data_IF_774877800787
#
_entry.id   IF_774877800787
#
_cell.length_a   1.000
_cell.length_b   1.000
_cell.length_c   1.000
_cell.angle_alpha   90.00
_cell.angle_beta   90.00
_cell.angle_gamma   90.00
#
_symmetry.space_group_name_H-M   'P 1'
#
loop_
_entity.id
_entity.type
_entity.pdbx_description
1 polymer ?
#
# COMPACT_ATOMS: atom_id res chain seq x y z
N UNK A 1 -9.51 13.52 14.94
CA UNK A 1 -9.18 14.61 14.42
C UNK A 1 -10.07 15.96 13.94
N UNK A 2 -10.80 15.34 13.17
CA UNK A 2 -11.12 16.25 12.51
C UNK A 2 -12.75 16.29 12.62
N UNK A 3 -13.56 15.46 13.62
CA UNK A 3 -14.37 15.33 14.28
C UNK A 3 -14.35 16.16 15.73
N UNK A 4 -13.60 16.07 16.52
CA UNK A 4 -13.41 17.48 17.10
C UNK A 4 -12.43 18.45 16.99
N UNK A 5 -12.52 18.73 15.97
CA UNK A 5 -11.67 20.21 15.68
C UNK A 5 -10.10 20.55 15.87
N UNK A 6 -9.81 19.77 15.69
CA UNK A 6 -8.51 20.13 16.20
C UNK A 6 -7.44 19.38 15.26
N UNK A 7 -8.09 19.14 13.60
CA UNK A 7 -7.07 18.33 13.11
C UNK A 7 -6.32 19.58 12.46
N UNK A 8 -6.23 20.96 12.10
CA UNK A 8 -5.24 21.74 11.69
C UNK A 8 -4.27 22.07 12.35
N UNK A 9 -4.93 21.96 13.88
CA UNK A 9 -3.03 21.86 14.96
C UNK A 9 -2.38 21.24 15.13
N UNK A 10 -3.01 19.46 15.06
CA UNK A 10 -1.97 18.62 14.33
C UNK A 10 -1.49 18.75 13.45
N UNK A 11 -2.44 18.68 12.26
CA UNK A 11 -1.35 18.74 11.48
C UNK A 11 0.04 19.91 11.13
N UNK A 12 0.11 20.69 11.36
CA UNK A 12 0.73 21.97 11.94
C UNK A 12 1.81 21.14 12.43
N UNK A 13 1.69 20.42 14.00
CA UNK A 13 2.76 20.33 14.89
C UNK A 13 3.28 19.14 13.94
N UNK A 14 2.64 18.08 12.96
CA UNK A 14 3.31 17.54 12.33
C UNK A 14 4.35 18.22 11.39
N UNK A 15 3.66 18.98 10.60
CA UNK A 15 4.47 20.00 9.90
C UNK A 15 5.73 20.53 10.12
N UNK A 16 5.70 20.65 11.53
CA UNK A 16 6.72 21.41 12.14
C UNK A 16 8.12 20.60 12.34
N UNK A 17 7.23 19.48 12.95
CA UNK A 17 8.13 17.79 13.25
C UNK A 17 8.76 17.34 11.99
N UNK A 18 8.07 16.76 10.59
CA UNK A 18 9.04 16.44 9.65
C UNK A 18 9.76 17.57 9.04
N UNK A 19 9.67 19.13 9.24
CA UNK A 19 10.12 20.04 8.42
C UNK A 19 11.86 20.09 9.21
N UNK A 20 11.53 20.14 10.50
CA UNK A 20 13.05 20.03 11.35
C UNK A 20 13.75 18.97 11.27
N UNK A 21 13.18 17.88 11.42
CA UNK A 21 13.54 16.35 11.13
C UNK A 21 14.05 16.36 9.36
N UNK A 22 13.86 16.93 8.72
CA UNK A 22 13.99 16.57 7.07
C UNK A 22 14.74 18.01 6.29
N UNK A 23 14.62 19.02 7.33
CA UNK A 23 15.09 19.95 5.86
C UNK A 23 16.02 20.82 6.86
N UNK A 24 17.09 21.29 6.56
CA UNK A 24 18.11 22.14 7.35
C UNK A 24 19.02 21.15 8.14
N UNK A 25 18.58 20.06 8.47
CA UNK A 25 19.14 19.14 9.33
C UNK A 25 20.62 18.32 8.69
N UNK A 26 21.41 18.94 9.42
CA UNK A 26 22.97 18.89 8.66
C UNK A 26 23.35 17.27 8.91
N UNK A 27 22.96 16.96 10.61
CA UNK A 27 23.15 15.24 10.81
C UNK A 27 22.37 14.13 9.64
N UNK A 28 21.26 14.53 8.98
CA UNK A 28 20.52 13.96 8.08
C UNK A 28 21.24 13.40 6.64
N UNK A 29 21.86 12.19 6.80
CA UNK A 29 22.45 11.83 5.26
C UNK A 29 21.52 11.17 4.59
N UNK A 30 20.33 10.41 4.86
CA UNK A 30 19.06 10.09 4.00
C UNK A 30 18.16 9.88 5.11
N UNK A 31 17.03 9.97 4.38
CA UNK A 31 15.39 9.60 4.76
C UNK A 31 14.73 9.06 3.46
N UNK A 32 13.86 7.98 4.09
CA UNK A 32 12.99 7.39 3.32
C UNK A 32 11.29 7.79 4.24
N UNK A 33 10.53 8.33 3.56
CA UNK A 33 8.97 8.38 3.75
C UNK A 33 8.39 7.90 3.11
N UNK A 34 7.20 6.88 4.17
CA UNK A 34 6.61 6.10 3.11
C UNK A 34 5.26 6.28 3.90
N UNK A 35 4.11 5.81 2.73
CA UNK A 35 3.10 6.16 3.80
C UNK A 35 1.55 5.34 2.32
N UNK A 36 0.12 5.50 2.94
CA UNK A 36 -0.43 4.38 2.41
C UNK A 36 -1.27 5.22 1.01
N UNK A 37 -1.07 6.80 1.19
CA UNK A 37 -1.62 7.69 0.35
C UNK A 37 -0.76 8.94 -0.03
N UNK A 38 -0.45 9.22 -1.50
CA UNK A 38 -0.15 10.54 -1.22
C UNK A 38 -1.34 11.47 -1.39
N UNK A 39 -0.99 12.05 -0.09
CA UNK A 39 -2.49 13.86 -0.01
C UNK A 39 -1.76 14.59 -0.68
N UNK A 40 -2.02 15.09 -2.08
CA UNK A 40 -1.18 16.16 -2.37
C UNK A 40 -1.70 17.21 -2.17
N UNK A 41 -3.17 18.10 -1.00
CA UNK A 41 -3.21 19.28 -0.71
C UNK A 41 -3.12 19.52 0.40
N UNK A 42 -3.07 18.85 1.27
CA UNK A 42 -3.17 18.83 2.77
C UNK A 42 -1.02 18.71 2.82
N UNK A 43 -0.46 19.35 2.18
CA UNK A 43 0.77 19.51 2.19
C UNK A 43 1.54 19.57 3.43
N UNK A 44 1.76 18.37 4.48
CA UNK A 44 2.33 17.67 5.44
C UNK A 44 4.06 18.19 5.34
N UNK A 45 3.98 18.54 4.04
CA UNK A 45 5.59 18.28 2.88
C UNK A 45 5.79 19.48 2.61
N UNK A 46 4.54 20.48 2.88
CA UNK A 46 4.90 22.33 2.48
C UNK A 46 6.12 23.02 2.70
N UNK A 47 7.00 23.02 1.81
CA UNK A 47 8.16 23.81 2.46
C UNK A 47 9.25 22.28 2.60
N UNK A 48 9.48 21.29 1.88
CA UNK A 48 10.15 20.95 1.06
C UNK A 48 10.52 19.85 0.42
N UNK A 49 11.30 20.71 -0.14
CA UNK A 49 11.46 21.09 -1.84
C UNK A 49 12.32 19.84 -2.14
N UNK A 50 12.85 18.77 -1.07
CA UNK A 50 14.00 17.91 -1.79
C UNK A 50 13.48 16.72 -1.91
N UNK A 51 12.25 16.16 -1.87
CA UNK A 51 11.36 15.18 -2.04
C UNK A 51 11.48 14.29 -3.21
N UNK A 52 12.31 13.37 -3.65
CA UNK A 52 11.71 12.22 -4.95
C UNK A 52 9.87 11.99 -4.54
N UNK A 53 8.84 11.62 -5.38
CA UNK A 53 7.98 11.00 -4.81
C UNK A 53 7.62 10.01 -5.85
N UNK A 54 7.86 8.46 -5.37
CA UNK A 54 7.41 7.24 -6.17
C UNK A 54 6.27 7.17 -5.65
N UNK A 55 5.60 6.24 -6.62
CA UNK A 55 4.13 5.58 -6.23
C UNK A 55 4.13 3.66 -6.81
N UNK A 56 3.67 2.86 -6.58
CA UNK A 56 3.63 2.00 -6.49
C UNK A 56 3.36 1.51 -8.96
N UNK A 57 2.89 2.98 -9.12
CA UNK A 57 2.87 3.31 -10.49
C UNK A 57 3.98 3.93 -11.29
N UNK A 58 5.40 4.25 -10.52
CA UNK A 58 6.16 4.39 -11.07
C UNK A 58 6.99 3.57 -11.30
N UNK A 59 7.74 3.59 -12.54
CA UNK A 59 9.02 2.72 -13.15
C UNK A 59 9.98 2.38 -12.38
N UNK A 60 10.40 3.30 -11.30
CA UNK A 60 11.11 3.38 -10.99
C UNK A 60 11.03 2.95 -8.87
N UNK A 61 11.64 1.68 -8.25
CA UNK A 61 11.05 1.37 -7.09
C UNK A 61 10.00 0.58 -6.91
N UNK A 62 8.81 0.02 -7.85
CA UNK A 62 8.01 -0.54 -7.62
C UNK A 62 8.37 -1.55 -7.62
N UNK A 63 9.09 -2.86 -7.72
CA UNK A 63 10.06 -3.99 -7.32
C UNK A 63 10.23 -3.89 -5.76
N UNK A 64 9.81 -2.71 -4.97
CA UNK A 64 10.15 -2.52 -3.37
C UNK A 64 8.93 -2.26 -2.67
N UNK A 65 8.18 -2.55 -2.99
CA UNK A 65 6.76 -2.24 -2.75
C UNK A 65 5.79 -3.75 -2.15
N UNK A 66 6.28 -4.68 -2.23
CA UNK A 66 6.17 -5.91 -1.87
C UNK A 66 7.32 -7.13 -2.38
N UNK A 67 7.18 -8.30 -2.21
CA UNK A 67 7.96 -9.20 -2.44
C UNK A 67 8.12 -9.68 -4.02
N UNK A 68 9.13 -10.02 -4.74
CA UNK A 68 9.00 -10.15 -5.79
C UNK A 68 9.19 -11.89 -5.94
N UNK A 69 8.85 -12.27 -7.13
CA UNK A 69 8.86 -13.84 -7.51
C UNK A 69 10.32 -14.27 -6.40
N UNK A 70 11.67 -13.54 -6.84
CA UNK A 70 12.52 -13.62 -6.85
C UNK A 70 13.27 -13.98 -5.35
N UNK A 71 12.99 -12.92 -4.17
CA UNK A 71 12.03 -12.84 -3.37
C UNK A 71 11.79 -13.82 -2.54
N UNK A 72 10.48 -14.42 -3.35
CA UNK A 72 9.57 -15.03 -2.41
C UNK A 72 10.75 -16.73 -2.81
N UNK A 73 10.75 -17.09 -3.91
CA UNK A 73 12.10 -18.22 -4.07
C UNK A 73 12.77 -17.97 -2.65
N UNK A 74 13.65 -17.26 -2.78
CA UNK A 74 14.74 -17.01 -1.80
C UNK A 74 14.61 -17.55 -0.30
N UNK A 75 13.27 -16.93 0.51
CA UNK A 75 12.48 -17.50 1.29
C UNK A 75 12.63 -18.46 1.62
N UNK A 76 11.64 -19.21 0.64
CA UNK A 76 11.31 -20.79 0.46
C UNK A 76 12.28 -21.64 0.70
N UNK A 77 13.41 -21.48 -0.04
CA UNK A 77 14.77 -21.86 -0.51
C UNK A 77 15.68 -21.93 1.58
N UNK A 78 15.28 -20.65 2.18
CA UNK A 78 16.10 -20.46 3.27
C UNK A 78 15.28 -21.01 4.24
N UNK A 79 14.00 -21.39 4.13
CA UNK A 79 13.08 -21.71 5.21
C UNK A 79 12.92 -23.81 4.79
N UNK A 80 13.76 -24.01 3.12
CA UNK A 80 13.67 -25.58 3.14
C UNK A 80 12.26 -26.01 2.57
N UNK A 81 11.32 -25.10 2.05
CA UNK A 81 9.75 -25.33 1.83
C UNK A 81 9.12 -25.32 0.63
N UNK A 82 10.44 -25.34 -0.69
CA UNK A 82 10.06 -24.66 -1.72
C UNK A 82 9.00 -25.75 -2.36
N UNK A 83 8.88 -27.06 -1.88
CA UNK A 83 7.16 -27.27 -2.55
C UNK A 83 5.67 -26.50 -2.29
N UNK A 84 5.90 -25.61 -1.50
CA UNK A 84 4.96 -24.44 -1.02
C UNK A 84 4.79 -23.26 -2.07
N UNK A 85 5.59 -23.25 -3.34
CA UNK A 85 5.86 -22.08 -3.92
C UNK A 85 4.80 -22.55 -4.58
N UNK A 86 3.54 -23.18 -4.99
CA UNK A 86 2.72 -22.81 -5.70
C UNK A 86 1.45 -22.17 -5.24
N UNK A 87 1.26 -23.14 -3.92
CA UNK A 87 0.58 -22.75 -3.08
C UNK A 87 0.73 -20.79 -2.22
N UNK A 88 2.02 -20.59 -2.71
CA UNK A 88 1.84 -19.11 -2.27
C UNK A 88 1.81 -18.08 -3.67
N UNK A 89 1.83 -18.91 -4.77
CA UNK A 89 1.73 -18.51 -5.84
C UNK A 89 -0.01 -18.13 -6.50
N UNK A 90 -0.33 -19.20 -5.84
CA UNK A 90 -1.75 -19.65 -6.26
C UNK A 90 -2.63 -18.55 -5.18
N UNK A 91 -2.26 -18.23 -4.10
CA UNK A 91 -2.85 -17.62 -2.85
C UNK A 91 -2.58 -16.03 -3.46
N UNK A 92 -1.34 -15.71 -2.99
CA UNK A 92 -0.52 -14.83 -2.62
C UNK A 92 0.36 -13.54 -3.64
N UNK A 93 -0.05 -14.41 -5.08
CA UNK A 93 0.42 -13.43 -6.07
C UNK A 93 -0.90 -12.92 -6.54
N UNK A 94 -0.98 -11.47 -6.79
CA UNK A 94 -1.89 -10.63 -6.33
C UNK A 94 -2.19 -9.58 -7.37
N UNK A 95 -1.07 -8.70 -7.27
CA UNK A 95 -0.05 -7.42 -7.39
C UNK A 95 0.82 -7.13 -8.92
N UNK A 96 0.51 -6.90 -9.58
CA UNK A 96 1.60 -6.35 -10.97
C UNK A 96 1.82 -4.44 -10.64
N UNK A 97 2.93 -4.87 -10.31
CA UNK A 97 3.37 -2.91 -10.71
C UNK A 97 4.69 -3.04 -11.71
N UNK A 98 3.86 -2.07 -12.54
CA UNK A 98 4.92 -2.45 -14.16
C UNK A 98 5.19 -3.08 -14.46
N UNK A 99 6.42 -3.90 -14.42
CA UNK A 99 6.63 -4.87 -14.88
C UNK A 99 6.67 -6.13 -13.92
N UNK A 100 6.64 -6.34 -12.70
CA UNK A 100 7.05 -6.97 -11.57
C UNK A 100 5.98 -7.71 -11.10
N UNK A 101 5.50 -8.89 -10.76
CA UNK A 101 4.68 -9.60 -10.07
C UNK A 101 5.53 -9.38 -9.12
N UNK A 102 3.86 -8.96 -7.54
CA UNK A 102 4.22 -8.65 -6.30
C UNK A 102 3.45 -8.94 -5.43
N UNK A 103 3.92 -9.84 -4.50
CA UNK A 103 2.99 -10.87 -2.96
C UNK A 103 3.39 -9.93 -2.70
N UNK A 104 2.03 -9.92 -1.70
CA UNK A 104 1.69 -9.35 -0.22
C UNK A 104 2.55 -10.17 0.64
N UNK A 105 3.60 -9.25 1.41
CA UNK A 105 4.12 -9.70 2.16
C UNK A 105 3.64 -10.16 3.21
N UNK A 106 2.56 -9.50 3.85
CA UNK A 106 1.93 -9.85 5.10
C UNK A 106 1.25 -11.10 5.29
N UNK A 107 0.74 -11.63 3.53
CA UNK A 107 0.20 -12.93 3.72
C UNK A 107 1.34 -13.83 3.55
N UNK A 108 2.41 -14.04 2.90
CA UNK A 108 3.46 -15.02 2.67
C UNK A 108 4.01 -14.84 4.05
N UNK A 109 4.25 -14.02 4.68
CA UNK A 109 4.52 -14.07 5.95
C UNK A 109 4.07 -14.80 7.20
N UNK A 110 2.78 -14.36 7.29
CA UNK A 110 1.95 -15.28 8.02
C UNK A 110 1.68 -16.91 7.61
N UNK A 111 1.74 -17.31 6.05
CA UNK A 111 1.39 -18.38 5.83
C UNK A 111 3.03 -18.74 6.27
N UNK A 112 4.02 -18.55 6.11
CA UNK A 112 5.47 -19.12 6.60
C UNK A 112 5.23 -18.91 8.30
N UNK A 113 4.82 -18.35 8.50
CA UNK A 113 4.69 -18.47 10.53
C UNK A 113 3.72 -19.75 10.61
N UNK A 114 2.38 -20.07 10.09
CA UNK A 114 1.54 -21.43 9.99
C UNK A 114 2.21 -22.04 9.84
N UNK A 115 2.93 -22.37 8.95
CA UNK A 115 3.94 -23.51 8.32
C UNK A 115 5.28 -24.36 9.65
N UNK A 116 5.40 -23.09 9.91
CA UNK A 116 6.45 -23.37 11.52
C UNK A 116 5.49 -24.19 12.44
N UNK A 117 4.53 -23.88 12.34
CA UNK A 117 3.39 -24.28 13.30
C UNK A 117 3.17 -25.79 12.64
N UNK A 118 2.54 -25.72 12.00
CA UNK A 118 2.30 -27.01 11.33
C UNK A 118 2.31 -27.33 9.88
N UNK A 119 3.49 -27.60 9.19
CA UNK A 119 3.61 -28.09 8.31
C UNK A 119 2.85 -28.41 6.75
N UNK A 120 1.47 -28.67 7.32
CA UNK A 120 0.36 -29.36 6.51
C UNK A 120 -0.68 -27.85 6.45
N UNK A 121 -0.26 -26.73 7.33
CA UNK A 121 -1.01 -25.69 6.58
C UNK A 121 -1.32 -25.08 5.58
N UNK A 122 -2.74 -25.08 5.60
CA UNK A 122 -3.14 -24.64 3.98
C UNK A 122 -3.05 -23.21 4.50
N UNK A 123 -2.75 -22.54 2.75
CA UNK A 123 -2.96 -20.96 3.04
C UNK A 123 -4.35 -20.38 3.04
N UNK A 124 -4.45 -19.29 3.33
CA UNK A 124 -5.75 -18.58 4.03
C UNK A 124 -5.50 -17.20 4.07
N UNK A 125 -6.46 -16.36 3.57
CA UNK A 125 -6.46 -15.08 2.73
C UNK A 125 -6.05 -14.20 4.39
N UNK A 126 -5.11 -13.71 4.81
CA UNK A 126 -4.68 -13.41 6.63
C UNK A 126 -4.68 -11.84 6.07
N UNK A 127 -5.19 -11.18 5.11
CA UNK A 127 -5.34 -9.80 4.89
C UNK A 127 -7.01 -9.15 5.27
N UNK A 128 -7.24 -10.55 4.92
CA UNK A 128 -8.99 -10.64 5.54
C UNK A 128 -9.19 -10.26 6.63
N UNK A 129 -10.22 -9.04 7.26
CA UNK A 129 -10.09 -8.64 8.28
C UNK A 129 -9.19 -7.93 8.98
N UNK A 130 -7.82 -7.85 8.75
CA UNK A 130 -6.80 -7.18 9.11
C UNK A 130 -7.03 -5.67 9.47
N UNK A 131 -7.86 -4.89 8.94
CA UNK A 131 -7.70 -3.41 8.50
C UNK A 131 -9.67 -3.16 8.49
N UNK A 132 -9.50 -2.57 9.28
CA UNK A 132 -11.14 -1.19 8.92
C UNK A 132 -11.34 -0.99 7.72
N UNK A 133 -12.28 -1.62 6.81
CA UNK A 133 -12.57 -1.19 5.51
C UNK A 133 -13.72 -0.20 5.22
N UNK A 134 -13.80 0.56 6.59
CA UNK A 134 -14.51 2.29 6.74
C UNK A 134 -14.42 2.86 5.44
N UNK A 135 -12.94 2.92 5.58
CA UNK A 135 -12.12 4.29 4.39
C UNK A 135 -12.86 3.61 2.71
N UNK A 136 -12.44 2.32 2.57
CA UNK A 136 -13.13 2.06 1.45
C UNK A 136 -14.41 2.05 0.63
N UNK A 137 -15.15 1.33 2.29
CA UNK A 137 -17.16 1.47 2.04
C UNK A 137 -17.55 2.56 1.69
N UNK A 138 -16.72 3.81 2.54
CA UNK A 138 -17.22 5.19 2.22
C UNK A 138 -16.99 5.32 0.79
N UNK A 139 -15.78 4.98 -0.05
CA UNK A 139 -15.51 5.57 -1.31
C UNK A 139 -16.72 4.75 -2.18
N UNK A 140 -16.89 3.20 -2.07
CA UNK A 140 -17.99 2.69 -2.76
C UNK A 140 -19.60 3.12 -1.88
N UNK A 141 -19.87 3.96 -1.38
CA UNK A 141 -21.33 4.21 -0.67
C UNK A 141 -21.09 5.76 -1.49
N UNK A 142 -20.34 6.14 -1.73
CA UNK A 142 -20.08 7.76 -1.87
C UNK A 142 -20.43 7.91 -3.69
N UNK A 143 -19.39 6.36 -4.04
CA UNK A 143 -19.41 6.19 -5.89
C UNK A 143 -20.62 6.37 -6.48
N UNK A 144 -20.48 6.99 -7.50
CA UNK A 144 -21.82 6.65 -8.46
C UNK A 144 -22.11 4.92 -8.95
N UNK A 145 -23.04 5.02 -10.00
CA UNK A 145 -23.31 4.16 -10.67
C UNK A 145 -22.21 3.54 -11.41
N UNK A 146 -21.26 4.40 -11.86
CA UNK A 146 -20.22 4.10 -13.09
C UNK A 146 -19.29 3.54 -12.60
N UNK A 147 -18.89 3.70 -11.46
CA UNK A 147 -17.67 2.93 -10.22
C UNK A 147 -18.15 1.88 -10.04
N UNK A 148 -19.36 1.73 -9.63
CA UNK A 148 -20.21 0.32 -8.76
C UNK A 148 -20.00 -0.69 -10.55
N UNK A 149 -20.07 -0.15 -11.54
CA UNK A 149 -20.67 -1.04 -13.17
C UNK A 149 -18.84 -1.32 -13.18
N UNK A 150 -17.80 -0.37 -12.77
CA UNK A 150 -16.46 -0.84 -13.14
C UNK A 150 -16.12 -1.91 -11.91
N UNK A 151 -16.44 -1.94 -10.78
CA UNK A 151 -16.15 -3.13 -10.07
C UNK A 151 -16.90 -4.36 -10.09
N UNK A 152 -18.01 -4.16 -10.55
CA UNK A 152 -18.70 -6.09 -10.98
C UNK A 152 -17.28 -5.85 -12.02
N UNK A 153 -16.96 -5.71 -13.10
CA UNK A 153 -16.41 -5.92 -14.22
C UNK A 153 -14.67 -6.61 -13.19
N UNK A 154 -14.67 -6.04 -12.67
CA UNK A 154 -13.14 -6.61 -11.61
C UNK A 154 -13.66 -7.75 -11.13
N UNK A 155 -14.99 -7.74 -9.97
CA UNK A 155 -14.92 -8.81 -9.50
C UNK A 155 -15.25 -9.89 -10.82
N UNK A 156 -16.06 -9.87 -11.93
CA UNK A 156 -16.55 -10.73 -12.75
C UNK A 156 -15.10 -11.30 -13.32
N UNK A 157 -13.88 -11.28 -12.90
CA UNK A 157 -12.36 -11.07 -13.76
C UNK A 157 -12.48 -10.23 -14.70
N UNK A 158 -12.68 -9.61 -15.19
CA UNK A 158 -12.40 -8.39 -16.35
C UNK A 158 -11.37 -7.39 -16.13
N UNK A 159 -11.11 -6.89 -17.11
CA UNK A 159 -10.25 -5.49 -17.22
C UNK A 159 -10.90 -4.48 -17.30
N UNK A 160 -10.35 -2.99 -16.63
CA UNK A 160 -10.69 -1.61 -16.31
C UNK A 160 -9.36 -0.91 -16.96
N UNK A 161 -9.34 -0.03 -17.69
CA UNK A 161 -8.23 1.38 -17.71
C UNK A 161 -9.24 2.03 -17.28
N UNK A 162 -7.79 2.84 -16.35
CA UNK A 162 -8.45 4.07 -15.09
C UNK A 162 -7.35 4.86 -15.23
N UNK A 163 -7.27 5.96 -15.75
CA UNK A 163 -6.21 7.07 -15.39
C UNK A 163 -5.73 7.27 -14.20
N UNK A 164 -4.61 6.64 -13.72
CA UNK A 164 -4.45 7.28 -12.08
C UNK A 164 -4.12 8.76 -12.06
N UNK A 165 -4.93 9.55 -11.99
CA UNK A 165 -4.08 11.05 -11.33
C UNK A 165 -3.12 11.09 -10.30
N UNK A 166 -2.43 11.69 -10.63
CA UNK A 166 -0.83 11.65 -9.79
C UNK A 166 -1.37 12.86 -8.68
N UNK A 167 -2.20 13.73 -9.05
CA UNK A 167 -2.34 14.65 -7.83
C UNK A 167 -3.89 14.30 -7.52
N UNK A 168 -4.49 13.90 -6.16
CA UNK A 168 -5.64 14.36 -5.80
C UNK A 168 -5.91 15.81 -5.85
N UNK A 169 -6.81 16.26 -6.59
CA UNK A 169 -6.78 17.92 -6.02
C UNK A 169 -8.34 18.03 -5.57
N UNK A 170 -8.95 16.79 -5.07
CA UNK A 170 -10.15 17.05 -4.30
C UNK A 170 -10.78 15.71 -3.69
N UNK A 171 -10.49 15.76 -2.15
CA UNK A 171 -11.44 14.43 -1.59
C UNK A 171 -12.52 16.13 -0.35
N UNK A 172 -13.38 16.57 -1.21
CA UNK A 172 -14.03 17.15 0.16
C UNK A 172 -14.72 16.14 0.53
N UNK A 173 -14.10 15.31 1.94
CA UNK A 173 -15.18 14.99 2.64
C UNK A 173 -16.73 15.92 2.76
N UNK A 174 -17.91 15.62 2.59
CA UNK A 174 -18.92 16.18 3.24
C UNK A 174 -18.70 16.68 4.53
N UNK A 175 -18.84 17.60 4.97
CA UNK A 175 -19.34 18.01 6.05
C UNK A 175 -20.46 17.41 6.59
#
# INVERSE_FOLDING_TARGET
>A
ASSNGYYKEMLEVMKAMLSTALKDNEALKFAVVTGCLKIAKESVFTGTNNFVSDTISSERYNEYYGFTQKDVDQILQDAQIEEKASDIKEWYDGYRFGEFDVYCPWDVMNYLWDLTNNQNAKPVSYWKNTSDNAIIRSFIDYSGAAIKKKLEILISGGSIRQQIAVSYTHLTLPT
#
